data_IF_345748566887
#
_entry.id   IF_345748566887
#
_cell.length_a   1.000
_cell.length_b   1.000
_cell.length_c   1.000
_cell.angle_alpha   90.00
_cell.angle_beta   90.00
_cell.angle_gamma   90.00
#
_symmetry.space_group_name_H-M   'P 1'
#
loop_
_entity.id
_entity.type
_entity.pdbx_description
1 polymer ?
#
# COMPACT_ATOMS: atom_id res chain seq x y z
N UNK A 1 109.03 -4.10 -39.38
CA UNK A 1 107.38 -4.50 -39.31
C UNK A 1 107.37 -4.96 -37.66
N UNK A 2 108.11 -5.50 -36.80
CA UNK A 2 107.75 -6.00 -35.65
C UNK A 2 107.10 -4.52 -34.57
N UNK A 3 107.53 -3.54 -34.65
CA UNK A 3 106.96 -2.72 -33.96
C UNK A 3 105.51 -1.85 -34.61
N UNK A 4 105.38 -2.43 -36.06
CA UNK A 4 103.68 -1.99 -36.01
C UNK A 4 102.57 -3.09 -35.55
N UNK A 5 103.01 -4.08 -35.36
CA UNK A 5 101.68 -4.91 -35.01
C UNK A 5 101.79 -4.82 -32.83
N UNK A 6 103.38 -4.48 -32.27
CA UNK A 6 102.46 -4.07 -31.31
C UNK A 6 101.89 -2.89 -30.98
N UNK A 7 101.36 -1.85 -31.51
CA UNK A 7 100.42 -0.59 -31.49
C UNK A 7 98.83 -1.36 -32.23
N UNK A 8 98.68 -2.10 -33.08
CA UNK A 8 97.45 -2.29 -33.36
C UNK A 8 96.74 -3.45 -32.31
N UNK A 9 97.98 -4.20 -31.60
CA UNK A 9 97.44 -4.89 -30.45
C UNK A 9 97.05 -4.36 -28.64
N UNK A 10 97.80 -3.16 -28.71
CA UNK A 10 96.80 -2.36 -27.41
C UNK A 10 96.13 -1.37 -27.54
N UNK A 11 95.27 -1.48 -28.81
CA UNK A 11 94.05 -1.16 -29.32
C UNK A 11 92.52 -2.02 -28.89
N UNK A 12 92.83 -3.38 -28.83
CA UNK A 12 91.95 -4.28 -28.74
C UNK A 12 91.42 -4.29 -27.54
N UNK A 13 92.75 -3.90 -26.51
CA UNK A 13 92.02 -4.31 -25.21
C UNK A 13 91.52 -3.36 -24.01
N UNK A 14 91.55 -1.86 -25.16
CA UNK A 14 90.59 -0.83 -23.95
C UNK A 14 89.64 -0.39 -23.64
N UNK A 15 88.71 -2.06 -24.82
CA UNK A 15 86.76 -1.58 -24.76
C UNK A 15 86.27 -2.62 -23.81
N UNK A 16 87.27 -3.31 -22.95
CA UNK A 16 86.93 -4.14 -21.89
C UNK A 16 86.71 -3.90 -20.54
N UNK A 17 85.97 -3.09 -19.92
CA UNK A 17 86.40 -2.41 -18.65
C UNK A 17 84.96 -1.30 -18.60
N UNK A 18 83.68 -1.90 -18.46
CA UNK A 18 82.80 -1.51 -17.50
C UNK A 18 81.76 -2.24 -16.95
N UNK A 19 82.05 -1.96 -15.81
CA UNK A 19 81.50 -3.11 -14.61
C UNK A 19 79.60 -3.49 -14.88
N UNK A 20 79.03 -4.73 -14.23
CA UNK A 20 77.83 -5.22 -14.38
C UNK A 20 77.06 -3.92 -13.48
N UNK A 21 77.07 -3.01 -13.93
CA UNK A 21 75.60 -2.17 -12.70
C UNK A 21 74.39 -1.98 -13.57
N UNK A 22 73.18 -3.05 -13.23
CA UNK A 22 72.44 -3.05 -13.28
C UNK A 22 71.31 -2.16 -14.25
N UNK A 23 71.52 -1.72 -15.49
CA UNK A 23 70.95 -1.19 -16.25
C UNK A 23 69.83 -1.71 -16.52
N UNK A 24 68.20 -0.77 -15.82
CA UNK A 24 66.35 -1.16 -16.66
C UNK A 24 66.69 -0.32 -17.74
N UNK A 25 66.46 -1.32 -18.47
CA UNK A 25 66.44 -0.51 -19.73
C UNK A 25 65.42 0.41 -19.96
N UNK A 26 65.46 1.30 -20.99
CA UNK A 26 65.24 2.58 -21.43
C UNK A 26 63.91 2.37 -21.78
N UNK A 27 63.50 1.26 -21.97
CA UNK A 27 61.97 0.92 -22.40
C UNK A 27 61.30 1.30 -20.92
N UNK A 28 61.92 1.14 -19.76
CA UNK A 28 61.05 0.76 -18.95
C UNK A 28 60.56 2.04 -18.18
N UNK A 29 62.11 2.93 -18.28
CA UNK A 29 61.64 4.06 -18.01
C UNK A 29 60.53 5.01 -18.82
N UNK A 30 60.75 5.34 -19.87
CA UNK A 30 59.45 5.88 -21.07
C UNK A 30 58.14 5.37 -21.08
N UNK A 31 58.30 4.10 -20.28
CA UNK A 31 56.81 3.67 -20.07
C UNK A 31 56.56 4.40 -18.96
N UNK A 32 56.79 4.27 -17.77
CA UNK A 32 56.85 4.74 -16.85
C UNK A 32 56.26 6.29 -16.96
N UNK A 33 57.32 7.04 -17.63
CA UNK A 33 56.50 8.62 -18.38
C UNK A 33 55.60 8.75 -18.74
N UNK A 34 55.26 7.76 -19.66
CA UNK A 34 53.95 7.58 -20.62
C UNK A 34 52.62 7.38 -19.48
N UNK A 35 52.55 6.80 -18.81
CA UNK A 35 51.92 6.24 -17.95
C UNK A 35 51.75 7.73 -17.06
N UNK A 36 52.52 7.84 -16.42
CA UNK A 36 51.95 9.47 -15.69
C UNK A 36 51.75 10.80 -16.04
N UNK A 37 52.04 10.76 -17.38
CA UNK A 37 51.84 11.84 -18.72
C UNK A 37 50.40 11.64 -19.26
N UNK A 38 49.98 10.20 -19.12
CA UNK A 38 48.73 9.93 -19.23
C UNK A 38 47.40 9.61 -18.48
N UNK A 39 48.42 9.76 -16.91
CA UNK A 39 47.50 9.98 -16.25
C UNK A 39 47.36 11.44 -15.91
N UNK A 40 48.02 12.41 -16.18
CA UNK A 40 47.67 13.70 -15.75
C UNK A 40 47.09 13.95 -16.94
N UNK A 41 46.87 14.09 -18.15
CA UNK A 41 46.09 14.48 -19.45
C UNK A 41 44.55 13.48 -18.48
N UNK A 42 44.32 13.00 -18.17
CA UNK A 42 43.19 12.09 -17.49
C UNK A 42 42.60 13.02 -16.60
N UNK A 43 43.52 13.43 -15.66
CA UNK A 43 42.90 14.55 -14.86
C UNK A 43 43.16 15.65 -14.90
N UNK A 44 43.84 16.51 -16.19
CA UNK A 44 43.44 17.91 -16.59
C UNK A 44 41.91 17.59 -16.89
N UNK A 45 41.68 19.57 -17.08
CA UNK A 45 40.30 19.92 -16.86
C UNK A 45 39.77 19.44 -18.56
N UNK A 46 40.64 19.75 -19.48
CA UNK A 46 39.90 18.82 -21.01
C UNK A 46 39.88 17.31 -21.07
N UNK A 47 40.84 16.20 -19.80
CA UNK A 47 40.38 15.42 -19.72
C UNK A 47 39.16 14.90 -18.57
N UNK A 48 39.04 15.07 -17.78
CA UNK A 48 37.64 15.41 -17.48
C UNK A 48 36.53 16.10 -18.20
N UNK A 49 36.75 16.66 -18.77
CA UNK A 49 35.46 17.44 -20.07
C UNK A 49 35.11 16.46 -20.68
N UNK A 50 36.47 15.92 -21.61
CA UNK A 50 36.30 14.47 -22.50
C UNK A 50 35.54 13.39 -21.86
N UNK A 51 35.57 13.25 -20.76
CA UNK A 51 35.19 11.94 -20.34
C UNK A 51 33.31 12.35 -19.90
N UNK A 52 33.82 13.84 -19.71
CA UNK A 52 32.34 14.08 -19.18
C UNK A 52 31.40 14.21 -20.58
N UNK A 53 32.02 14.57 -21.56
CA UNK A 53 31.13 14.58 -23.09
C UNK A 53 30.91 13.20 -23.59
N UNK A 54 31.96 11.83 -22.93
CA UNK A 54 31.68 10.79 -23.27
C UNK A 54 30.31 9.74 -22.73
N UNK A 55 30.49 10.14 -21.45
CA UNK A 55 29.61 9.92 -20.54
C UNK A 55 28.36 10.92 -20.73
N UNK A 56 28.46 11.48 -21.77
CA UNK A 56 26.66 11.97 -22.15
C UNK A 56 26.57 11.32 -23.43
N UNK A 57 27.21 10.56 -23.82
CA UNK A 57 26.71 9.77 -25.07
C UNK A 57 25.77 8.59 -24.66
N UNK A 58 24.45 8.39 -25.24
CA UNK A 58 23.98 7.61 -25.16
C UNK A 58 24.60 5.99 -25.08
N UNK A 59 24.97 5.81 -26.00
CA UNK A 59 25.75 4.43 -26.75
C UNK A 59 27.29 3.88 -24.98
N UNK A 60 27.90 4.99 -25.26
CA UNK A 60 28.94 4.67 -24.08
C UNK A 60 28.18 4.75 -22.69
N UNK A 61 26.77 5.25 -22.57
CA UNK A 61 26.33 4.70 -20.85
C UNK A 61 25.81 3.93 -21.18
N UNK A 62 25.01 3.24 -21.98
CA UNK A 62 24.55 1.85 -21.85
C UNK A 62 25.62 0.98 -21.92
N UNK A 63 26.77 0.99 -22.36
CA UNK A 63 28.05 -0.36 -22.00
C UNK A 63 28.33 -0.17 -20.58
N UNK A 64 28.73 1.53 -20.15
CA UNK A 64 28.84 1.28 -18.91
C UNK A 64 28.19 0.96 -17.27
N UNK A 65 26.78 1.13 -17.64
CA UNK A 65 26.00 0.67 -16.84
C UNK A 65 25.60 -0.96 -16.66
N UNK A 66 26.11 -1.50 -17.61
CA UNK A 66 25.77 -2.97 -17.94
C UNK A 66 26.78 -3.78 -16.86
N UNK A 67 27.05 -3.17 -15.38
CA UNK A 67 27.37 -4.00 -14.14
C UNK A 67 25.90 -4.55 -13.20
N UNK A 68 25.62 -5.35 -13.68
CA UNK A 68 23.78 -5.89 -13.24
C UNK A 68 24.38 -5.96 -11.82
N UNK A 69 25.60 -6.27 -10.87
CA UNK A 69 25.63 -6.64 -9.35
C UNK A 69 25.77 -4.91 -8.49
N UNK A 70 26.66 -4.24 -9.01
CA UNK A 70 27.01 -3.07 -8.87
C UNK A 70 25.50 -2.01 -8.72
N UNK A 71 24.84 -2.14 -10.11
CA UNK A 71 23.49 -1.64 -9.82
C UNK A 71 22.45 -2.07 -9.09
N UNK A 72 22.00 -3.55 -8.92
CA UNK A 72 21.49 -4.24 -8.16
C UNK A 72 21.31 -3.60 -7.01
N UNK A 73 22.99 -3.65 -5.97
CA UNK A 73 23.22 -3.38 -4.85
C UNK A 73 22.96 -2.03 -4.20
N UNK A 74 23.02 -0.93 -5.64
CA UNK A 74 23.21 0.49 -5.35
C UNK A 74 21.36 0.86 -5.32
N UNK A 75 20.71 -0.06 -6.23
CA UNK A 75 19.24 0.25 -6.26
C UNK A 75 18.65 -0.52 -4.52
N UNK A 76 18.62 -1.86 -4.19
CA UNK A 76 18.79 -2.51 -3.09
C UNK A 76 19.31 -1.67 -1.78
N UNK A 77 20.40 -0.50 -1.60
CA UNK A 77 20.81 0.06 -0.60
C UNK A 77 19.66 1.62 -0.81
N UNK A 78 19.54 1.97 -1.47
CA UNK A 78 18.78 3.30 -2.07
C UNK A 78 17.03 3.08 -1.35
N UNK A 79 16.63 1.85 -1.45
CA UNK A 79 14.80 1.11 -0.94
C UNK A 79 15.62 1.51 0.21
N UNK A 80 16.25 1.15 0.62
CA UNK A 80 16.39 0.78 2.46
C UNK A 80 16.80 1.98 3.23
N UNK A 81 17.26 3.16 2.56
CA UNK A 81 17.97 3.99 3.51
C UNK A 81 16.85 5.02 3.54
N UNK A 82 17.07 5.62 4.56
CA UNK A 82 15.93 6.26 4.94
C UNK A 82 16.14 7.68 4.23
N UNK A 83 17.34 8.50 4.39
CA UNK A 83 17.75 9.63 3.15
C UNK A 83 17.33 9.63 1.73
N UNK A 84 17.33 8.14 1.04
CA UNK A 84 16.15 8.16 -0.09
C UNK A 84 15.12 7.91 0.05
N UNK A 85 14.56 7.43 1.41
CA UNK A 85 13.13 6.82 1.22
C UNK A 85 12.21 8.27 1.00
N UNK A 86 12.38 9.86 1.07
CA UNK A 86 11.61 10.73 0.71
C UNK A 86 11.69 11.32 -1.30
N UNK A 87 12.55 10.80 -1.32
CA UNK A 87 13.17 11.06 -2.62
C UNK A 87 12.23 9.63 -3.79
N UNK A 88 11.90 8.52 -2.89
CA UNK A 88 11.10 6.87 -3.50
C UNK A 88 10.20 8.25 -3.49
N UNK A 89 9.51 8.52 -2.23
CA UNK A 89 7.87 8.84 -1.91
C UNK A 89 7.81 9.92 -3.27
N UNK A 90 8.05 11.01 -2.72
CA UNK A 90 7.98 12.12 -3.74
C UNK A 90 8.14 11.53 -5.59
N UNK A 91 9.10 10.41 -5.69
CA UNK A 91 8.62 9.66 -7.08
C UNK A 91 7.92 8.98 -7.07
N UNK A 92 6.86 7.80 -6.17
CA UNK A 92 5.93 7.34 -6.79
C UNK A 92 4.55 8.53 -6.09
N UNK A 93 4.47 9.52 -6.02
CA UNK A 93 3.64 10.23 -5.59
C UNK A 93 3.03 10.62 -7.02
N UNK A 94 4.06 10.84 -7.95
CA UNK A 94 4.33 10.55 -9.63
C UNK A 94 3.29 9.85 -10.19
N UNK A 95 1.93 10.30 -11.35
CA UNK A 95 1.04 9.03 -11.40
C UNK A 95 1.24 8.75 -12.17
N UNK A 96 2.42 8.35 -13.41
CA UNK A 96 2.70 7.87 -14.54
C UNK A 96 3.90 6.62 -13.46
N UNK A 97 4.40 7.28 -12.52
CA UNK A 97 5.22 5.98 -12.02
C UNK A 97 4.53 4.98 -10.93
N UNK A 98 3.46 5.69 -10.11
CA UNK A 98 2.29 4.97 -9.35
C UNK A 98 1.47 4.31 -10.37
N UNK A 99 0.96 4.36 -11.22
CA UNK A 99 0.25 3.89 -12.07
C UNK A 99 0.86 2.49 -13.00
N UNK A 100 2.28 2.92 -13.38
CA UNK A 100 3.55 1.77 -13.66
C UNK A 100 3.33 0.55 -12.55
N UNK A 101 3.67 1.47 -11.36
CA UNK A 101 4.11 0.21 -10.15
C UNK A 101 2.96 -0.33 -9.71
N UNK A 102 1.91 0.03 -9.79
CA UNK A 102 0.27 -0.62 -9.85
C UNK A 102 0.04 -1.25 -10.95
N UNK A 103 0.49 -1.01 -12.04
CA UNK A 103 0.11 -2.26 -13.12
C UNK A 103 1.19 -3.57 -12.58
N UNK A 104 2.49 -3.05 -12.47
CA UNK A 104 3.74 -4.42 -12.40
C UNK A 104 3.29 -5.22 -11.59
N UNK A 105 2.63 -4.55 -10.30
CA UNK A 105 2.59 -5.44 -9.03
C UNK A 105 0.62 -5.62 -8.96
N UNK A 106 -0.13 -5.63 -9.75
CA UNK A 106 -1.22 -6.05 -9.75
C UNK A 106 -1.85 -7.00 -9.86
N UNK A 107 -0.97 -7.99 -10.04
CA UNK A 107 -1.11 -9.65 -9.84
C UNK A 107 -1.03 -9.50 -8.71
N UNK A 108 0.09 -9.53 -8.02
CA UNK A 108 0.39 -10.05 -6.66
C UNK A 108 -0.15 -9.32 -5.64
N UNK A 109 -0.64 -8.13 -5.91
CA UNK A 109 -1.98 -7.18 -4.96
C UNK A 109 -3.06 -7.69 -4.79
N UNK A 110 -3.61 -8.63 -5.99
CA UNK A 110 -4.51 -9.73 -6.17
C UNK A 110 -4.81 -10.85 -5.48
N UNK A 111 -3.41 -11.23 -5.24
CA UNK A 111 -3.17 -12.54 -4.80
C UNK A 111 -2.86 -12.30 -3.18
N UNK A 112 -2.65 -10.87 -2.69
CA UNK A 112 -2.23 -10.63 -1.17
C UNK A 112 -3.50 -10.17 -0.43
N UNK A 113 -4.63 -9.77 -1.47
CA UNK A 113 -5.83 -9.20 -0.83
C UNK A 113 -6.91 -10.34 -0.65
N UNK A 114 -6.78 -11.50 -2.02
CA UNK A 114 -7.04 -12.72 -1.46
C UNK A 114 -6.84 -13.34 -0.37
N UNK A 115 -5.62 -13.18 -0.19
CA UNK A 115 -5.15 -13.95 0.89
C UNK A 115 -5.32 -13.71 2.24
N UNK A 116 -5.23 -12.21 2.39
CA UNK A 116 -5.69 -11.56 3.47
C UNK A 116 -7.53 -11.30 3.73
N UNK A 117 -8.56 -11.64 2.60
CA UNK A 117 -9.83 -12.14 2.86
C UNK A 117 -10.10 -13.11 3.63
N UNK A 118 -8.89 -13.86 3.79
CA UNK A 118 -9.01 -15.86 4.13
C UNK A 118 -8.47 -15.44 5.38
N UNK A 119 -7.79 -14.47 6.05
CA UNK A 119 -6.94 -14.29 7.10
C UNK A 119 -8.05 -13.50 8.25
N UNK A 120 -7.84 -14.55 9.35
CA UNK A 120 -8.86 -14.48 10.54
C UNK A 120 -8.23 -12.91 10.98
N UNK A 121 -7.55 -12.20 11.41
CA UNK A 121 -7.66 -10.88 11.57
C UNK A 121 -7.89 -10.00 10.62
N UNK A 122 -7.60 -9.80 9.44
CA UNK A 122 -8.23 -9.04 8.39
C UNK A 122 -9.78 -9.27 8.32
N UNK A 123 -10.43 -10.49 8.39
CA UNK A 123 -11.86 -10.63 8.70
C UNK A 123 -12.19 -10.01 9.72
N UNK A 124 -11.83 -10.21 11.30
CA UNK A 124 -12.38 -9.35 11.97
C UNK A 124 -12.21 -7.91 12.06
N UNK A 125 -11.04 -7.49 11.37
CA UNK A 125 -11.07 -5.70 11.17
C UNK A 125 -12.23 -5.78 10.17
N UNK A 126 -12.32 -6.39 9.08
CA UNK A 126 -13.56 -6.23 8.26
C UNK A 126 -14.85 -6.24 8.90
N UNK A 127 -14.99 -7.16 9.52
CA UNK A 127 -16.49 -7.28 10.25
C UNK A 127 -16.87 -6.30 11.32
N UNK A 128 -15.47 -5.55 11.97
CA UNK A 128 -15.22 -4.46 12.84
C UNK A 128 -16.06 -3.17 12.11
N UNK A 129 -15.31 -2.74 10.26
CA UNK A 129 -15.91 -1.88 9.55
C UNK A 129 -17.54 -2.08 9.16
N UNK A 130 -17.72 -3.38 9.16
CA UNK A 130 -19.20 -3.36 9.10
C UNK A 130 -20.22 -3.13 10.04
N UNK A 131 -19.96 -2.78 11.54
CA UNK A 131 -20.63 -2.43 12.60
C UNK A 131 -20.61 -1.07 12.28
N UNK A 132 -19.81 -0.14 11.07
CA UNK A 132 -20.00 1.39 11.10
C UNK A 132 -21.35 1.62 10.97
N UNK A 133 -22.01 3.12 11.98
CA UNK A 133 -23.09 3.00 12.06
C UNK A 133 -23.94 3.42 10.45
N UNK A 134 -22.57 4.00 9.67
CA UNK A 134 -23.24 4.43 8.12
C UNK A 134 -23.39 2.86 7.38
N UNK A 135 -22.95 1.78 7.29
CA UNK A 135 -23.24 0.53 6.80
C UNK A 135 -24.70 0.18 7.47
N UNK A 136 -25.07 0.55 8.84
CA UNK A 136 -26.01 -0.02 9.63
C UNK A 136 -27.12 0.51 8.91
N UNK A 137 -27.38 2.11 9.03
CA UNK A 137 -27.84 2.89 7.98
C UNK A 137 -28.24 2.23 6.74
N UNK A 138 -27.33 2.42 6.26
CA UNK A 138 -27.59 1.64 4.71
C UNK A 138 -28.26 0.00 4.81
N UNK A 139 -28.08 -1.21 5.70
CA UNK A 139 -28.69 -2.23 6.12
C UNK A 139 -30.14 -2.05 6.34
N UNK A 140 -29.92 -1.50 7.43
CA UNK A 140 -31.60 -0.65 7.52
C UNK A 140 -32.48 -0.32 6.64
N UNK A 141 -32.22 0.53 5.80
CA UNK A 141 -32.34 0.97 4.74
C UNK A 141 -33.14 -0.09 3.58
N UNK A 142 -32.29 -1.25 3.28
CA UNK A 142 -32.20 -2.60 2.53
C UNK A 142 -33.49 -3.15 2.93
N UNK A 143 -33.70 -3.32 4.70
CA UNK A 143 -34.58 -4.15 5.39
C UNK A 143 -35.94 -3.20 4.90
N UNK A 144 -35.78 -1.98 4.94
CA UNK A 144 -37.20 -1.30 4.74
C UNK A 144 -37.89 -1.41 3.47
N UNK A 145 -36.34 -2.17 2.30
CA UNK A 145 -36.60 -1.90 0.90
C UNK A 145 -38.15 -2.92 0.26
N UNK A 146 -39.07 -2.56 -0.83
CA UNK A 146 -40.29 -3.53 -0.90
C UNK A 146 -39.78 -5.04 -1.00
N UNK A 147 -38.45 -5.10 -1.66
CA UNK A 147 -38.31 -6.59 -1.63
C UNK A 147 -37.98 -6.94 -0.87
N UNK A 148 -37.16 -6.77 0.57
CA UNK A 148 -36.90 -7.28 1.70
C UNK A 148 -38.66 -7.22 2.50
N UNK A 149 -39.56 -6.46 2.39
CA UNK A 149 -40.91 -6.44 3.04
C UNK A 149 -41.46 -7.81 2.30
N UNK A 150 -41.73 -8.14 0.99
CA UNK A 150 -42.15 -8.73 0.14
C UNK A 150 -41.66 -10.30 0.97
N UNK A 151 -40.38 -10.48 1.26
CA UNK A 151 -39.91 -11.99 1.63
C UNK A 151 -40.67 -12.20 3.40
N UNK A 152 -39.78 -10.49 3.71
CA UNK A 152 -40.82 -10.61 5.88
C UNK A 152 -42.14 -11.11 5.62
N UNK A 153 -42.94 -10.23 4.21
CA UNK A 153 -44.20 -10.71 4.75
C UNK A 153 -44.51 -12.58 4.31
N UNK A 154 -43.94 -12.85 3.54
CA UNK A 154 -43.94 -14.47 3.52
C UNK A 154 -43.33 -15.18 4.61
N UNK A 155 -42.62 -14.75 5.09
CA UNK A 155 -41.63 -15.29 6.11
C UNK A 155 -43.04 -15.28 7.39
N UNK A 156 -43.68 -14.21 7.35
CA UNK A 156 -44.59 -14.05 7.90
C UNK A 156 -46.06 -14.93 8.18
N UNK A 157 -46.15 -15.00 6.71
CA UNK A 157 -47.67 -15.62 6.51
C UNK A 157 -47.20 -17.20 6.93
N UNK A 158 -46.12 -18.12 6.51
CA UNK A 158 -45.65 -18.97 6.62
C UNK A 158 -45.31 -19.29 8.51
N UNK A 159 -45.29 -18.49 9.15
CA UNK A 159 -44.90 -18.24 10.55
C UNK A 159 -46.66 -18.86 11.48
N UNK A 160 -47.57 -17.70 10.66
CA UNK A 160 -49.04 -17.73 10.95
C UNK A 160 -49.41 -19.14 10.55
N UNK A 161 -48.95 -19.84 9.68
CA UNK A 161 -49.24 -21.07 9.72
C UNK A 161 -48.36 -22.12 10.64
N UNK A 162 -48.11 -22.02 11.49
CA UNK A 162 -47.25 -22.87 12.47
C UNK A 162 -48.78 -22.91 13.34
N UNK A 163 -48.45 -23.88 13.59
CA UNK A 163 -49.17 -24.85 14.98
C UNK A 163 -49.59 -23.94 16.11
N UNK A 164 -48.26 -24.07 16.25
CA UNK A 164 -48.24 -23.39 17.92
C UNK A 164 -48.36 -21.74 18.17
N UNK A 165 -48.34 -21.01 16.64
CA UNK A 165 -48.53 -19.61 16.36
C UNK A 165 -49.88 -19.48 16.55
N UNK A 166 -50.67 -20.23 15.90
CA UNK A 166 -52.05 -20.49 16.00
C UNK A 166 -52.68 -20.46 16.72
N UNK A 167 -52.52 -21.35 17.91
CA UNK A 167 -53.01 -21.68 18.75
C UNK A 167 -52.86 -20.70 20.14
N UNK A 168 -51.52 -19.68 19.51
CA UNK A 168 -51.56 -18.80 21.09
C UNK A 168 -52.20 -17.76 20.27
N UNK A 169 -52.99 -17.22 19.18
CA UNK A 169 -53.59 -16.15 18.88
C UNK A 169 -54.57 -16.67 18.45
N UNK A 170 -55.35 -17.88 18.53
CA UNK A 170 -56.79 -18.26 19.54
C UNK A 170 -56.70 -18.05 20.70
N UNK A 171 -55.89 -18.02 21.45
CA UNK A 171 -55.85 -17.96 23.03
C UNK A 171 -55.99 -16.17 23.36
N UNK A 172 -55.17 -15.54 22.39
CA UNK A 172 -55.59 -13.96 22.62
C UNK A 172 -56.80 -13.46 22.18
N UNK A 173 -57.17 -13.98 20.93
CA UNK A 173 -58.43 -13.65 20.37
C UNK A 173 -59.34 -13.77 21.87
N UNK A 174 -59.38 -14.88 22.35
CA UNK A 174 -60.42 -15.74 22.78
C UNK A 174 -60.38 -15.04 24.19
N UNK A 175 -59.20 -14.35 25.17
CA UNK A 175 -58.68 -13.49 26.13
C UNK A 175 -59.33 -12.00 25.70
N UNK A 176 -59.10 -11.45 24.32
CA UNK A 176 -60.04 -10.25 23.76
C UNK A 176 -60.96 -10.21 23.77
N UNK A 177 -62.41 -11.29 23.57
CA UNK A 177 -63.46 -11.51 23.25
C UNK A 177 -63.80 -11.45 25.10
N UNK A 178 -63.23 -12.47 25.82
CA UNK A 178 -63.53 -12.16 26.97
C UNK A 178 -63.47 -11.11 27.68
N UNK A 179 -62.45 -10.05 27.51
CA UNK A 179 -62.39 -8.57 27.92
C UNK A 179 -63.17 -8.14 27.48
N UNK A 180 -63.35 -7.76 25.87
CA UNK A 180 -64.66 -6.96 25.12
C UNK A 180 -65.92 -7.12 26.18
N UNK A 181 -66.46 -8.57 26.36
CA UNK A 181 -67.49 -9.00 27.09
C UNK A 181 -67.66 -8.75 28.44
N UNK A 182 -66.35 -8.40 29.08
CA UNK A 182 -66.34 -7.81 30.33
C UNK A 182 -66.58 -6.16 30.63
N UNK A 183 -66.22 -5.87 29.74
CA UNK A 183 -66.55 -4.32 29.32
C UNK A 183 -67.97 -3.69 28.88
N UNK A 184 -68.80 -4.65 28.48
CA UNK A 184 -69.79 -4.48 27.75
C UNK A 184 -71.14 -4.98 29.29
N UNK A 185 -70.39 -5.73 29.65
CA UNK A 185 -71.45 -5.66 31.59
C UNK A 185 -71.49 -4.54 32.64
N UNK A 186 -70.16 -3.49 32.46
CA UNK A 186 -70.30 -2.44 33.44
C UNK A 186 -70.74 -0.89 32.96
N UNK A 187 -71.44 -1.09 31.91
CA UNK A 187 -72.21 0.44 31.76
C UNK A 187 -73.90 -0.34 31.19
N UNK A 188 -74.39 -1.58 31.78
CA UNK A 188 -75.78 -1.28 31.86
C UNK A 188 -76.37 -2.15 32.95
N UNK A 189 -76.64 -1.96 34.42
CA UNK A 189 -77.11 -2.06 35.53
C UNK A 189 -76.54 -0.72 36.51
N UNK A 190 -77.16 0.08 36.50
CA UNK A 190 -77.40 0.90 37.69
C UNK A 190 -79.17 2.34 37.53
N UNK A 191 -80.14 0.42 37.90
CA UNK A 191 -81.13 1.42 37.24
C UNK A 191 -81.58 2.48 38.59
N UNK A 192 -82.23 3.53 38.89
CA UNK A 192 -83.27 4.36 38.73
C UNK A 192 -83.24 4.65 40.46
N UNK A 193 -83.12 6.13 40.21
CA UNK A 193 -83.28 6.73 41.86
C UNK A 193 -83.57 8.69 41.96
N UNK A 194 -83.54 9.21 41.55
CA UNK A 194 -84.25 10.54 42.07
C UNK A 194 -83.82 11.22 43.20
N UNK A 195 -83.41 12.42 43.04
CA UNK A 195 -83.02 13.26 43.57
C UNK A 195 -82.32 14.59 43.67
N UNK A 196 -83.18 15.40 43.04
CA UNK A 196 -83.01 16.98 43.54
C UNK A 196 -81.00 17.68 43.89
N UNK A 197 -81.18 18.74 42.99
CA UNK A 197 -80.48 20.20 43.13
C UNK A 197 -79.34 20.28 42.98
N UNK A 198 -79.22 21.47 42.08
CA UNK A 198 -78.46 22.65 42.38
C UNK A 198 -76.67 22.79 42.02
N UNK A 199 -76.29 23.28 41.69
CA UNK A 199 -75.72 24.66 41.74
C UNK A 199 -74.18 24.25 41.24
N UNK A 200 -73.91 24.86 40.43
CA UNK A 200 -72.67 25.88 40.21
C UNK A 200 -71.55 25.59 39.80
N UNK A 201 -70.46 26.41 39.03
CA UNK A 201 -69.20 26.65 38.95
C UNK A 201 -68.11 25.12 38.94
N UNK A 202 -67.44 25.18 37.55
CA UNK A 202 -66.73 26.95 37.49
C UNK A 202 -64.89 26.66 37.19
N UNK A 203 -64.81 27.08 35.94
CA UNK A 203 -63.17 27.39 35.68
C UNK A 203 -62.26 26.02 35.42
N UNK A 204 -61.28 26.57 34.64
CA UNK A 204 -60.32 26.15 33.68
C UNK A 204 -59.67 24.50 33.88
N UNK A 205 -58.69 24.87 32.60
CA UNK A 205 -57.92 25.81 31.61
C UNK A 205 -56.60 24.99 31.46
N UNK A 206 -55.88 24.89 30.72
CA UNK A 206 -54.61 24.82 30.40
C UNK A 206 -54.36 23.58 30.21
N UNK A 207 -53.90 23.13 28.67
CA UNK A 207 -52.59 23.53 28.61
C UNK A 207 -50.99 22.99 28.55
N UNK A 208 -50.46 22.12 27.99
CA UNK A 208 -49.35 21.92 28.11
C UNK A 208 -48.65 21.19 27.07
N UNK A 209 -48.35 22.03 25.86
CA UNK A 209 -47.31 21.87 24.40
C UNK A 209 -45.84 21.33 25.37
#
# INVERSE_FOLDING_TARGET
MLRLICISLVFLFALTSCSPNQSQSPEQQDYQKVKEITLDVLHTPEGKKALQELMADPEFKQQVIVNDQGMEKAVSKSIKDEKTKKEWEKLLEKPQVAMNLAKATEQQQKKLMKTLMKDPEYQKMMLDLLKDPQFSQHLLQLMKSQQYRKEAGKIMEEQLQVPSVQEKLGKIMQQAQQKQKGQKKQDEGGEGGQGGGGGVGGGGGGAGS
#
